data_IF_357192140501
#
_entry.id   IF_357192140501
#
_cell.length_a   1.000
_cell.length_b   1.000
_cell.length_c   1.000
_cell.angle_alpha   90.00
_cell.angle_beta   90.00
_cell.angle_gamma   90.00
#
_symmetry.space_group_name_H-M   'P 1'
#
loop_
_entity.id
_entity.type
_entity.pdbx_description
1 polymer ?
#
# COMPACT_ATOMS: atom_id res chain seq x y z
N UNK A 1 1.64 39.25 -8.33
CA UNK A 1 2.61 38.55 -7.81
C UNK A 1 4.00 38.23 -8.66
N UNK A 2 4.83 38.56 -8.48
CA UNK A 2 6.04 38.00 -9.34
C UNK A 2 5.60 36.65 -9.29
N UNK A 3 6.28 36.08 -10.89
CA UNK A 3 6.50 34.71 -11.12
C UNK A 3 7.33 34.37 -10.24
N UNK A 4 7.48 33.57 -9.57
CA UNK A 4 8.39 32.75 -8.06
C UNK A 4 8.80 31.72 -9.28
N UNK A 5 10.49 31.91 -9.63
CA UNK A 5 11.05 31.29 -10.20
C UNK A 5 11.94 30.48 -9.31
N UNK A 6 11.29 29.11 -9.41
CA UNK A 6 12.40 28.12 -8.91
C UNK A 6 13.81 28.07 -9.09
N UNK A 7 14.57 27.56 -8.69
CA UNK A 7 16.00 27.33 -9.19
C UNK A 7 16.73 26.52 -10.08
N UNK A 8 17.00 26.58 -11.22
CA UNK A 8 17.70 25.81 -12.23
C UNK A 8 18.15 24.04 -11.94
N UNK A 9 18.29 23.85 -10.64
CA UNK A 9 18.87 22.23 -10.38
C UNK A 9 18.13 21.30 -10.43
N UNK A 10 16.40 21.98 -10.61
CA UNK A 10 15.71 20.48 -9.98
C UNK A 10 14.67 21.37 -11.33
N UNK A 11 14.98 20.84 -12.81
CA UNK A 11 14.04 21.09 -14.10
C UNK A 11 13.02 20.19 -14.56
N UNK A 12 11.78 20.67 -13.90
CA UNK A 12 10.42 19.96 -14.54
C UNK A 12 10.54 20.23 -15.54
N UNK A 13 10.91 19.20 -16.79
CA UNK A 13 10.79 18.63 -17.72
C UNK A 13 9.42 17.48 -18.23
N UNK A 14 8.69 17.90 -19.02
CA UNK A 14 7.00 16.70 -19.10
C UNK A 14 6.52 17.06 -20.45
N UNK A 15 5.78 16.05 -20.59
CA UNK A 15 4.88 15.87 -21.92
C UNK A 15 3.49 17.08 -22.20
N UNK A 16 3.63 17.51 -21.26
CA UNK A 16 2.33 18.32 -21.41
C UNK A 16 2.00 19.65 -20.07
N UNK A 17 3.80 20.49 -19.94
CA UNK A 17 3.89 21.89 -19.38
C UNK A 17 3.68 21.91 -17.93
N UNK A 18 3.72 21.20 -17.12
CA UNK A 18 3.20 21.13 -15.78
C UNK A 18 4.02 22.26 -15.23
N UNK A 19 4.40 22.93 -14.88
CA UNK A 19 4.88 24.24 -14.53
C UNK A 19 5.46 24.01 -13.38
N UNK A 20 4.47 23.55 -12.56
CA UNK A 20 4.51 23.00 -10.80
C UNK A 20 4.89 21.42 -10.35
N UNK A 21 5.55 21.02 -9.24
CA UNK A 21 6.00 20.11 -8.84
C UNK A 21 6.83 19.55 -8.34
N UNK A 22 7.40 18.21 -8.38
CA UNK A 22 8.32 17.80 -7.73
C UNK A 22 9.60 17.35 -8.88
N UNK A 23 10.36 17.16 -9.20
CA UNK A 23 11.24 16.47 -9.93
C UNK A 23 11.42 14.75 -9.30
N UNK A 24 11.58 14.73 -8.16
CA UNK A 24 10.60 13.55 -7.62
C UNK A 24 9.81 12.83 -7.79
N UNK A 25 8.68 13.59 -7.89
CA UNK A 25 7.21 13.00 -8.23
C UNK A 25 6.71 12.93 -9.47
N UNK A 26 7.46 12.90 -10.49
CA UNK A 26 7.55 12.41 -12.00
C UNK A 26 8.08 11.12 -12.03
N UNK A 27 8.99 10.48 -10.68
CA UNK A 27 9.26 9.05 -10.83
C UNK A 27 8.09 8.14 -10.63
N UNK A 28 6.88 8.98 -9.48
CA UNK A 28 6.19 8.16 -8.49
C UNK A 28 4.94 7.02 -9.95
N UNK A 29 4.85 7.83 -11.20
CA UNK A 29 4.01 6.75 -12.22
C UNK A 29 4.77 5.72 -12.68
N UNK A 30 6.13 6.05 -13.01
CA UNK A 30 6.97 4.03 -13.21
C UNK A 30 6.84 3.91 -11.88
N UNK A 31 7.06 3.92 -10.87
CA UNK A 31 6.96 3.05 -9.26
C UNK A 31 5.66 2.33 -9.14
N UNK A 32 4.81 2.92 -9.61
CA UNK A 32 3.25 2.84 -9.05
C UNK A 32 3.66 1.04 -10.45
N UNK A 33 3.58 1.42 -11.51
CA UNK A 33 3.40 0.36 -12.73
C UNK A 33 3.96 -0.54 -12.60
N UNK A 34 5.49 -0.12 -12.09
CA UNK A 34 6.59 -1.24 -11.65
C UNK A 34 6.01 -2.00 -10.29
N UNK A 35 5.06 -1.80 -9.20
CA UNK A 35 4.93 -2.12 -8.45
C UNK A 35 3.22 -3.26 -8.72
N UNK A 36 2.89 -2.37 -9.67
CA UNK A 36 1.95 -3.52 -9.99
C UNK A 36 1.77 -4.59 -10.79
N UNK A 37 2.97 -4.29 -11.58
CA UNK A 37 3.52 -5.60 -12.85
C UNK A 37 4.21 -6.12 -11.86
N UNK A 38 5.06 -5.77 -10.92
CA UNK A 38 5.86 -6.81 -10.06
C UNK A 38 5.28 -7.72 -9.39
N UNK A 39 3.80 -7.55 -9.48
CA UNK A 39 2.89 -9.02 -8.74
C UNK A 39 2.58 -10.12 -9.95
N UNK A 40 2.48 -9.67 -11.32
CA UNK A 40 2.60 -10.39 -11.97
C UNK A 40 3.42 -11.38 -12.12
N UNK A 41 4.73 -10.49 -12.82
CA UNK A 41 6.05 -11.29 -12.83
C UNK A 41 6.38 -12.09 -11.83
N UNK A 42 5.87 -11.53 -10.31
CA UNK A 42 6.55 -12.38 -9.26
C UNK A 42 6.12 -13.88 -9.04
N UNK A 43 4.68 -14.30 -9.84
CA UNK A 43 3.70 -14.97 -10.10
C UNK A 43 4.29 -15.97 -10.93
N UNK A 44 4.99 -15.30 -11.66
CA UNK A 44 5.50 -16.33 -13.32
C UNK A 44 6.64 -16.80 -12.79
N UNK A 45 7.19 -16.12 -11.74
CA UNK A 45 8.60 -16.88 -11.31
C UNK A 45 8.73 -17.57 -10.11
N UNK A 46 7.46 -17.87 -9.78
CA UNK A 46 6.57 -18.69 -8.13
C UNK A 46 7.01 -18.62 -7.30
N UNK A 47 6.85 -16.53 -7.05
CA UNK A 47 7.27 -16.75 -6.00
C UNK A 47 5.93 -16.78 -5.16
N UNK A 48 6.39 -16.44 -3.72
CA UNK A 48 4.96 -16.73 -2.56
C UNK A 48 4.54 -14.80 -2.53
N UNK A 49 3.06 -15.07 -2.38
CA UNK A 49 2.11 -13.34 -2.98
C UNK A 49 1.13 -14.08 -1.75
N UNK A 50 0.66 -12.75 -1.27
CA UNK A 50 0.16 -12.11 -0.01
C UNK A 50 -0.69 -11.46 -0.73
N UNK A 51 -1.92 -11.00 -0.33
CA UNK A 51 -3.16 -10.14 -0.45
C UNK A 51 -2.85 -9.56 0.87
N UNK A 52 -2.76 -8.43 0.71
CA UNK A 52 -1.97 -6.94 1.82
C UNK A 52 -3.37 -5.65 2.05
N UNK A 53 -3.31 -4.83 2.73
CA UNK A 53 -4.40 -4.18 2.32
C UNK A 53 -2.96 -2.43 2.67
N UNK A 54 -3.68 -1.71 2.53
CA UNK A 54 -2.55 -0.45 2.90
C UNK A 54 -2.88 -0.66 4.11
N UNK A 55 -1.17 0.60 4.68
CA UNK A 55 -0.93 0.83 6.09
C UNK A 55 -1.54 -0.59 6.97
N UNK A 56 -0.63 -2.41 6.88
CA UNK A 56 -0.82 -3.12 7.15
C UNK A 56 -0.05 -3.23 8.77
N UNK A 57 0.86 -2.75 9.13
CA UNK A 57 2.03 -2.78 10.19
C UNK A 57 2.53 -4.25 9.92
N UNK A 58 2.31 -4.75 8.88
CA UNK A 58 2.98 -6.42 8.84
C UNK A 58 4.07 -6.37 7.18
N UNK A 59 3.58 -5.66 6.31
CA UNK A 59 4.09 -5.13 5.39
C UNK A 59 6.36 -5.44 5.54
N UNK A 60 6.91 -5.36 6.37
CA UNK A 60 8.72 -5.24 7.21
C UNK A 60 8.42 -6.81 7.16
N UNK A 61 7.52 -7.39 7.44
CA UNK A 61 7.18 -9.01 7.97
C UNK A 61 7.17 -9.57 6.55
N UNK A 62 6.65 -9.61 5.71
CA UNK A 62 6.50 -9.56 4.17
C UNK A 62 7.42 -9.98 3.56
N UNK A 63 8.18 -8.68 3.70
CA UNK A 63 9.60 -8.62 2.75
C UNK A 63 10.77 -9.48 3.28
N UNK A 64 10.66 -9.26 5.16
CA UNK A 64 11.50 -10.05 5.59
C UNK A 64 11.87 -11.73 5.20
N UNK A 65 10.75 -12.40 4.72
CA UNK A 65 10.25 -13.45 4.60
C UNK A 65 10.00 -13.79 3.10
N UNK A 66 10.88 -12.73 2.12
CA UNK A 66 10.84 -12.91 0.86
C UNK A 66 9.03 -12.91 0.11
N UNK A 67 8.09 -12.44 1.02
CA UNK A 67 6.74 -12.57 0.61
C UNK A 67 6.44 -11.49 -0.39
N UNK A 68 5.87 -11.48 -1.60
CA UNK A 68 5.40 -10.45 -2.37
C UNK A 68 4.11 -10.07 -2.03
N UNK A 69 4.05 -8.57 -1.28
CA UNK A 69 2.57 -8.24 -1.07
C UNK A 69 2.54 -7.64 -2.15
N UNK A 70 0.37 -7.90 -2.22
CA UNK A 70 -0.15 -7.10 -2.93
C UNK A 70 -1.38 -6.36 -2.71
N UNK A 71 -0.91 -5.09 -2.44
CA UNK A 71 -2.13 -4.50 -2.09
C UNK A 71 -3.49 -3.75 -2.96
N UNK A 72 -4.39 -4.64 -2.78
CA UNK A 72 -5.69 -4.55 -3.04
C UNK A 72 -6.00 -3.53 -3.59
N UNK A 73 -6.52 -2.27 -2.83
CA UNK A 73 -6.73 -1.01 -2.91
C UNK A 73 -5.49 -0.55 -3.54
N UNK A 74 -4.51 -0.58 -3.81
CA UNK A 74 -3.64 0.09 -4.92
C UNK A 74 -4.29 -0.44 -6.73
N UNK A 75 -4.28 -1.25 -6.38
CA UNK A 75 -4.97 -1.83 -7.54
C UNK A 75 -6.16 -0.96 -8.27
N UNK A 76 -7.10 -0.98 -7.52
CA UNK A 76 -8.41 -0.90 -7.09
C UNK A 76 -8.29 0.84 -7.41
N UNK A 77 -7.65 1.73 -6.31
CA UNK A 77 -7.12 3.11 -7.10
C UNK A 77 -6.47 3.37 -8.42
N UNK A 78 -5.91 2.26 -8.97
CA UNK A 78 -5.70 2.23 -10.65
C UNK A 78 -6.30 2.37 -11.39
N UNK A 79 -7.45 1.33 -10.99
CA UNK A 79 -8.89 0.99 -12.01
C UNK A 79 -9.33 2.03 -11.78
N UNK A 80 -9.29 3.24 -11.04
CA UNK A 80 -10.57 4.08 -10.53
C UNK A 80 -9.39 5.59 -11.01
N UNK A 81 -8.04 5.57 -11.34
CA UNK A 81 -7.01 6.13 -11.76
C UNK A 81 -7.49 6.47 -13.46
N UNK A 82 -7.50 5.29 -13.83
CA UNK A 82 -7.42 4.76 -15.65
C UNK A 82 -9.46 4.55 -16.17
N UNK A 83 -10.13 4.99 -15.15
CA UNK A 83 -11.65 5.02 -15.52
C UNK A 83 -12.13 3.92 -15.90
N UNK A 84 -11.80 2.91 -15.09
CA UNK A 84 -11.72 1.22 -15.52
C UNK A 84 -12.79 0.59 -14.31
N UNK A 85 -12.90 1.15 -13.71
CA UNK A 85 -13.50 0.47 -12.10
C UNK A 85 -14.99 -0.30 -12.35
N UNK A 86 -15.44 0.64 -13.32
CA UNK A 86 -17.17 0.13 -13.59
C UNK A 86 -17.40 -1.17 -13.54
N UNK A 87 -16.32 -1.63 -14.58
CA UNK A 87 -16.89 -3.44 -15.14
C UNK A 87 -16.62 -4.15 -13.51
N UNK A 88 -15.62 -4.03 -12.94
CA UNK A 88 -15.22 -4.55 -11.91
C UNK A 88 -16.52 -4.57 -10.92
N UNK A 89 -16.97 -2.98 -10.82
CA UNK A 89 -18.40 -2.81 -9.47
C UNK A 89 -19.73 -3.37 -9.95
N UNK A 90 -19.43 -3.78 -11.67
CA UNK A 90 -20.89 -3.97 -12.03
C UNK A 90 -20.84 -5.61 -11.78
N UNK A 91 -19.82 -6.26 -11.91
CA UNK A 91 -19.50 -7.66 -11.71
C UNK A 91 -19.95 -7.61 -10.05
N UNK A 92 -19.53 -7.30 -9.02
CA UNK A 92 -19.92 -7.29 -7.75
C UNK A 92 -21.15 -6.83 -7.42
N UNK A 93 -21.65 -6.09 -7.99
CA UNK A 93 -22.98 -5.56 -7.70
C UNK A 93 -23.91 -6.85 -8.49
N UNK A 94 -23.72 -7.76 -9.20
CA UNK A 94 -23.95 -9.25 -10.11
C UNK A 94 -24.23 -10.12 -9.13
N UNK A 95 -23.06 -10.01 -8.13
CA UNK A 95 -22.89 -11.01 -6.80
C UNK A 95 -24.07 -10.71 -5.43
N UNK A 96 -24.86 -9.50 -5.95
CA UNK A 96 -25.67 -8.98 -4.36
C UNK A 96 -24.76 -7.90 -3.60
N UNK A 97 -23.67 -7.90 -3.93
CA UNK A 97 -22.99 -6.73 -2.62
C UNK A 97 -23.29 -5.61 -3.16
N UNK A 98 -23.69 -5.30 -1.57
CA UNK A 98 -24.33 -3.84 -1.69
C UNK A 98 -23.63 -2.14 -2.21
N UNK A 99 -24.29 -1.64 -3.01
CA UNK A 99 -23.40 -0.48 -3.91
C UNK A 99 -22.95 0.32 -2.89
N UNK A 100 -23.56 -0.03 -1.29
CA UNK A 100 -22.83 0.90 -0.42
C UNK A 100 -21.21 0.46 0.44
N UNK A 101 -21.03 -0.37 -0.67
CA UNK A 101 -19.69 -0.99 0.24
C UNK A 101 -18.64 -0.07 -0.04
N UNK A 102 -17.37 -0.06 0.00
CA UNK A 102 -15.99 0.17 -0.58
C UNK A 102 -15.85 0.36 -1.53
N UNK A 103 -16.23 1.44 -2.45
CA UNK A 103 -15.53 1.27 -4.10
C UNK A 103 -14.67 0.21 -4.60
N UNK A 104 -13.36 0.81 -3.40
CA UNK A 104 -12.26 -0.61 -3.84
C UNK A 104 -12.06 -1.89 -3.47
N UNK A 105 -13.20 -2.18 -2.15
CA UNK A 105 -13.63 -3.85 -1.94
C UNK A 105 -14.36 -4.46 -3.00
N UNK A 106 -15.58 -3.55 -3.64
CA UNK A 106 -16.29 -3.99 -4.66
C UNK A 106 -15.31 -4.07 -5.79
N UNK A 107 -14.84 -2.90 -6.08
CA UNK A 107 -13.18 -3.35 -7.60
C UNK A 107 -12.88 -4.55 -7.62
N UNK A 108 -11.92 -5.25 -5.98
CA UNK A 108 -11.23 -5.67 -5.63
C UNK A 108 -12.26 -7.13 -5.96
N UNK A 109 -13.39 -7.15 -5.11
CA UNK A 109 -14.32 -8.06 -5.00
C UNK A 109 -15.15 -8.82 -6.64
N UNK A 110 -15.06 -8.21 -7.57
CA UNK A 110 -15.66 -7.77 -9.19
C UNK A 110 -14.04 -8.62 -9.73
N UNK A 111 -12.96 -7.59 -9.56
CA UNK A 111 -11.82 -8.25 -10.36
C UNK A 111 -11.60 -9.80 -10.11
N UNK A 112 -11.29 -10.60 -8.93
CA UNK A 112 -11.10 -11.51 -8.54
C UNK A 112 -11.73 -12.60 -9.20
N UNK A 113 -13.24 -12.42 -8.98
CA UNK A 113 -14.10 -12.79 -9.93
C UNK A 113 -14.56 -13.24 -10.81
N UNK A 114 -13.79 -12.08 -11.35
CA UNK A 114 -13.58 -12.16 -12.74
C UNK A 114 -12.53 -13.47 -13.13
N UNK A 115 -11.43 -13.28 -12.60
CA UNK A 115 -10.31 -13.64 -12.57
C UNK A 115 -10.78 -15.23 -12.55
N UNK A 116 -11.16 -15.22 -11.09
CA UNK A 116 -11.32 -17.19 -10.81
C UNK A 116 -12.50 -17.40 -11.92
N UNK A 117 -13.54 -16.83 -12.52
CA UNK A 117 -14.15 -16.76 -13.96
C UNK A 117 -13.72 -17.53 -15.20
N UNK A 118 -12.61 -17.29 -15.21
CA UNK A 118 -11.91 -17.10 -16.55
C UNK A 118 -10.93 -18.22 -16.67
N UNK A 119 -10.04 -18.10 -15.33
CA UNK A 119 -8.72 -18.82 -15.09
C UNK A 119 -7.74 -18.18 -15.29
N UNK A 120 -7.90 -16.59 -15.89
CA UNK A 120 -6.91 -15.92 -16.32
C UNK A 120 -7.26 -14.95 -16.20
N UNK A 121 -6.12 -13.80 -16.43
CA UNK A 121 -6.47 -12.57 -15.92
C UNK A 121 -7.48 -11.59 -16.97
N UNK A 122 -8.22 -10.61 -16.25
CA UNK A 122 -9.00 -10.45 -16.45
C UNK A 122 -8.64 -9.52 -17.85
N UNK A 123 -9.46 -9.24 -19.51
CA UNK A 123 -8.74 -8.94 -20.16
C UNK A 123 -8.79 -6.99 -19.84
N UNK A 124 -7.15 -6.85 -20.97
CA UNK A 124 -6.81 -4.95 -21.00
C UNK A 124 -6.84 -4.62 -19.04
N UNK A 125 -6.89 -5.43 -18.11
CA UNK A 125 -6.40 -5.64 -17.24
C UNK A 125 -5.48 -3.89 -16.24
N UNK A 126 -5.63 -3.01 -15.87
CA UNK A 126 -5.45 -1.86 -16.16
C UNK A 126 -3.70 -2.17 -15.30
N UNK A 127 -2.80 -1.56 -16.50
CA UNK A 127 -1.46 -2.07 -16.10
C UNK A 127 -1.41 -3.77 -15.90
N UNK A 128 -1.87 -4.04 -16.46
CA UNK A 128 -1.50 -5.75 -16.45
C UNK A 128 -2.44 -6.56 -15.27
N UNK A 129 -3.12 -5.79 -14.76
CA UNK A 129 -3.82 -6.76 -13.39
C UNK A 129 -2.95 -7.05 -12.11
N UNK A 130 -3.82 -7.51 -11.21
CA UNK A 130 -2.81 -8.00 -9.90
C UNK A 130 -2.78 -9.42 -9.70
N UNK A 131 -1.60 -9.78 -9.57
CA UNK A 131 -1.77 -11.44 -9.28
C UNK A 131 -2.45 -12.13 -8.39
N UNK A 132 -3.22 -13.40 -8.78
CA UNK A 132 -3.55 -14.49 -7.55
C UNK A 132 -2.53 -14.88 -6.24
N UNK A 133 -3.25 -14.44 -5.12
CA UNK A 133 -2.37 -14.72 -4.11
C UNK A 133 -2.23 -16.45 -3.53
N UNK A 134 -1.27 -16.55 -2.65
CA UNK A 134 -1.31 -17.66 -2.19
C UNK A 134 -1.97 -17.69 -0.37
N UNK A 135 -1.68 -16.79 -0.25
CA UNK A 135 -2.56 -16.29 0.94
C UNK A 135 -3.02 -15.08 1.28
N UNK A 136 -4.15 -14.74 2.20
CA UNK A 136 -4.90 -13.49 2.44
C UNK A 136 -4.95 -12.70 3.83
N UNK A 137 -4.23 -12.00 3.84
CA UNK A 137 -3.86 -11.16 5.11
C UNK A 137 -4.87 -9.91 5.20
N UNK A 138 -5.54 -9.93 6.31
CA UNK A 138 -7.02 -9.01 6.46
C UNK A 138 -6.48 -8.68 7.73
N UNK A 139 -6.49 -6.93 7.72
CA UNK A 139 -6.51 -6.29 8.78
C UNK A 139 -7.82 -5.17 8.90
N UNK A 140 -8.78 -5.18 9.88
CA UNK A 140 -9.76 -3.98 9.43
C UNK A 140 -9.31 -3.41 10.42
N UNK A 141 -9.05 -3.01 11.87
CA UNK A 141 -9.22 -2.18 13.06
C UNK A 141 -7.93 -0.79 12.50
N UNK A 142 -7.25 -1.23 11.66
CA UNK A 142 -6.40 0.11 11.74
C UNK A 142 -6.72 1.38 10.65
N UNK A 143 -8.28 0.73 9.63
CA UNK A 143 -8.52 2.04 8.71
C UNK A 143 -10.40 1.44 8.79
N UNK A 144 -10.74 0.51 8.68
CA UNK A 144 -11.54 0.24 8.32
C UNK A 144 -12.40 -0.87 8.02
N UNK A 145 -13.67 -1.47 9.14
CA UNK A 145 -14.54 -2.73 9.16
C UNK A 145 -14.44 -2.89 7.81
N UNK A 146 -14.77 -2.54 6.63
CA UNK A 146 -14.97 -3.49 5.35
C UNK A 146 -13.72 -4.67 5.60
N UNK A 147 -12.30 -4.42 5.62
CA UNK A 147 -11.34 -4.89 5.51
C UNK A 147 -11.76 -6.44 6.03
N UNK A 148 -11.73 -6.60 7.36
CA UNK A 148 -11.93 -8.08 8.02
C UNK A 148 -12.85 -8.70 7.26
N UNK A 149 -13.77 -7.85 6.31
CA UNK A 149 -14.93 -9.19 5.59
C UNK A 149 -14.62 -9.07 3.60
N UNK A 150 -14.02 -8.18 3.40
CA UNK A 150 -13.03 -8.35 2.22
C UNK A 150 -12.45 -9.70 2.01
N UNK A 151 -11.87 -9.85 2.81
CA UNK A 151 -11.17 -11.14 2.19
C UNK A 151 -11.89 -12.79 2.45
N UNK A 152 -12.81 -12.28 3.33
CA UNK A 152 -13.66 -13.64 3.59
C UNK A 152 -15.36 -13.49 2.78
N UNK A 153 -15.81 -12.41 2.09
CA UNK A 153 -16.37 -12.83 0.56
C UNK A 153 -15.48 -12.87 0.13
N UNK A 154 -14.38 -12.76 -0.94
CA UNK A 154 -13.46 -13.25 -1.43
C UNK A 154 -13.15 -14.71 -1.69
N UNK A 155 -13.32 -15.35 -0.54
CA UNK A 155 -13.32 -16.91 -0.29
C UNK A 155 -14.23 -17.54 -0.92
N UNK A 156 -15.17 -16.57 -1.46
CA UNK A 156 -16.32 -17.19 -1.87
C UNK A 156 -16.34 -18.27 -3.28
N UNK A 157 -14.93 -17.00 -3.56
CA UNK A 157 -14.63 -17.50 -4.94
C UNK A 157 -13.08 -17.97 -5.37
N UNK A 158 -12.59 -17.58 -4.23
CA UNK A 158 -10.80 -17.92 -3.66
C UNK A 158 -11.37 -19.04 -2.44
N UNK A 159 -11.90 -20.24 -2.69
CA UNK A 159 -12.10 -21.44 -1.34
C UNK A 159 -10.32 -21.85 -1.04
N UNK A 160 -10.25 -21.87 -1.92
CA UNK A 160 -8.39 -22.69 -1.44
C UNK A 160 -7.34 -22.18 -1.11
N UNK A 161 -7.85 -21.01 -1.48
CA UNK A 161 -6.61 -19.59 -0.09
C UNK A 161 -7.21 -19.42 1.37
N UNK A 162 -6.11 -19.60 2.02
CA UNK A 162 -6.11 -19.63 3.33
C UNK A 162 -6.49 -17.81 3.79
N UNK A 163 -6.60 -17.36 4.10
CA UNK A 163 -7.39 -16.14 5.49
C UNK A 163 -6.92 -16.04 6.62
N UNK A 164 -5.85 -15.38 6.96
CA UNK A 164 -5.13 -14.84 8.10
C UNK A 164 -6.14 -13.27 8.48
N UNK A 165 -6.00 -13.31 9.72
CA UNK A 165 -7.16 -11.98 10.17
C UNK A 165 -6.34 -11.28 11.56
N UNK A 166 -6.14 -10.29 11.31
CA UNK A 166 -5.37 -9.37 12.13
C UNK A 166 -6.22 -8.88 12.34
N UNK A 167 -6.17 -8.54 14.06
CA UNK A 167 -7.38 -8.17 14.60
C UNK A 167 -6.79 -6.05 14.94
N UNK A 168 -5.59 -6.02 14.84
CA UNK A 168 -4.91 -4.69 14.38
C UNK A 168 -4.88 -3.23 15.05
N UNK A 169 -5.77 -3.70 16.71
CA UNK A 169 -6.67 -3.07 17.71
C UNK A 169 -5.97 -0.97 17.26
N UNK A 170 -7.24 -0.06 17.02
CA UNK A 170 -7.15 1.21 17.79
C UNK A 170 -7.35 1.26 18.90
N UNK A 171 -6.67 2.29 19.64
CA UNK A 171 -6.84 2.19 21.20
C UNK A 171 -8.18 2.60 21.27
N UNK A 172 -8.88 2.45 22.65
CA UNK A 172 -10.27 2.51 23.36
C UNK A 172 -10.96 4.21 22.95
N UNK A 173 -12.12 3.71 22.27
CA UNK A 173 -13.00 4.70 22.64
C UNK A 173 -13.63 5.61 23.62
N UNK A 174 -12.94 5.02 25.07
CA UNK A 174 -13.84 5.31 26.52
C UNK A 174 -13.07 6.88 26.99
N UNK A 175 -13.79 7.95 26.76
CA UNK A 175 -12.92 8.66 26.91
C UNK A 175 -12.79 9.15 28.46
N UNK A 176 -12.81 8.05 29.19
CA UNK A 176 -12.37 8.01 30.97
C UNK A 176 -10.83 7.46 30.86
N UNK A 177 -10.39 6.72 29.29
CA UNK A 177 -8.97 5.79 29.81
C UNK A 177 -7.60 6.92 29.05
N UNK A 178 -7.22 6.87 30.21
CA UNK A 178 -5.29 7.05 30.16
C UNK A 178 -4.76 6.43 29.02
N UNK A 179 -4.24 6.96 27.47
CA UNK A 179 -3.85 5.65 26.39
C UNK A 179 -2.29 5.59 27.32
N UNK A 180 -1.81 6.14 27.68
CA UNK A 180 -0.33 5.53 28.72
C UNK A 180 -0.71 4.34 29.63
N UNK A 181 -1.85 4.53 30.35
CA UNK A 181 -2.24 3.40 31.32
C UNK A 181 -2.54 2.15 30.61
N UNK A 182 -3.25 1.98 28.99
CA UNK A 182 -3.09 0.84 28.40
C UNK A 182 -2.25 0.51 27.51
N UNK A 183 -1.76 1.56 27.22
CA UNK A 183 -0.45 1.35 26.63
C UNK A 183 0.24 -0.19 26.53
N UNK A 184 0.79 -0.30 27.48
CA UNK A 184 0.81 -2.17 27.81
C UNK A 184 0.72 -2.91 27.27
N UNK A 185 -0.53 -3.32 27.85
CA UNK A 185 -1.48 -4.19 26.99
C UNK A 185 -2.01 -4.18 25.28
N UNK A 186 -1.97 -2.79 25.06
CA UNK A 186 -2.00 -3.32 23.33
C UNK A 186 -0.66 -3.57 22.97
N UNK A 187 0.24 -2.68 23.54
CA UNK A 187 1.60 -3.31 23.31
C UNK A 187 1.88 -5.05 23.06
N UNK A 188 1.39 -5.43 23.99
CA UNK A 188 1.75 -6.56 24.12
C UNK A 188 0.63 -7.21 23.25
N UNK A 189 -0.46 -7.24 23.27
CA UNK A 189 -1.30 -7.63 22.40
C UNK A 189 -1.27 -7.65 20.87
N UNK A 190 -0.90 -6.23 20.27
CA UNK A 190 -0.08 -6.28 18.94
C UNK A 190 0.93 -7.46 18.69
N UNK A 191 1.72 -7.09 19.55
CA UNK A 191 3.13 -8.24 19.46
C UNK A 191 2.73 -9.56 19.13
N UNK A 192 2.04 -9.83 20.05
CA UNK A 192 1.15 -11.20 19.92
C UNK A 192 0.35 -11.65 18.67
N UNK A 193 -0.75 -10.61 18.15
CA UNK A 193 -1.25 -10.81 16.93
C UNK A 193 0.01 -10.75 15.69
N UNK A 194 0.71 -9.96 15.75
CA UNK A 194 2.13 -10.33 14.58
C UNK A 194 2.82 -11.32 14.83
N UNK A 195 3.15 -11.90 16.05
CA UNK A 195 3.92 -13.21 16.14
C UNK A 195 2.80 -13.92 15.29
N UNK A 196 1.58 -14.40 15.83
CA UNK A 196 0.57 -15.05 15.10
C UNK A 196 0.23 -15.14 13.89
N UNK A 197 0.93 -13.95 13.33
CA UNK A 197 0.89 -13.93 11.70
C UNK A 197 1.91 -14.59 11.38
N UNK A 198 3.49 -14.21 11.99
CA UNK A 198 4.96 -14.68 11.33
C UNK A 198 4.43 -16.27 11.52
N UNK A 199 3.74 -17.33 12.49
CA UNK A 199 3.74 -18.26 13.02
C UNK A 199 3.03 -19.07 11.73
N UNK A 200 1.63 -18.21 11.47
CA UNK A 200 0.83 -18.79 10.33
C UNK A 200 2.05 -18.74 8.89
N UNK A 201 2.77 -17.94 8.29
CA UNK A 201 3.12 -17.60 7.37
C UNK A 201 4.72 -18.50 7.14
N UNK A 202 5.26 -18.69 8.70
CA UNK A 202 5.85 -19.99 8.65
C UNK A 202 5.26 -21.45 8.50
N UNK A 203 4.16 -21.46 9.19
CA UNK A 203 3.83 -22.52 8.91
C UNK A 203 3.13 -22.93 7.50
N UNK A 204 2.72 -22.17 6.54
CA UNK A 204 2.10 -22.30 5.37
C UNK A 204 3.16 -22.83 4.07
N UNK A 205 4.11 -20.88 4.29
CA UNK A 205 5.28 -21.37 3.53
C UNK A 205 6.49 -22.08 4.16
N UNK A 206 6.41 -22.72 5.04
CA UNK A 206 7.59 -23.81 5.39
C UNK A 206 8.94 -23.37 5.34
N UNK A 207 9.07 -21.71 5.64
CA UNK A 207 10.11 -20.98 5.84
C UNK A 207 10.06 -20.22 7.16
N UNK A 208 11.19 -19.86 7.46
CA UNK A 208 11.50 -19.27 8.89
C UNK A 208 11.33 -17.97 8.82
N UNK A 209 10.90 -17.07 9.78
CA UNK A 209 11.08 -15.63 9.87
C UNK A 209 12.74 -15.08 9.74
N UNK A 210 12.99 -14.46 9.22
CA UNK A 210 14.89 -13.77 9.20
C UNK A 210 14.50 -12.52 10.51
N UNK A 211 14.86 -12.35 11.31
CA UNK A 211 14.68 -11.75 12.10
C UNK A 211 15.46 -10.68 11.83
N UNK A 212 17.03 -10.91 11.38
CA UNK A 212 18.20 -9.80 11.61
C UNK A 212 17.44 -9.18 10.11
N UNK A 213 16.72 -9.82 8.94
CA UNK A 213 16.30 -8.81 8.36
C UNK A 213 14.94 -8.11 8.04
N UNK A 214 14.22 -8.38 9.12
CA UNK A 214 13.65 -7.88 9.91
C UNK A 214 13.90 -6.54 10.15
N UNK A 215 14.89 -6.96 10.99
CA UNK A 215 15.13 -5.40 12.02
C UNK A 215 16.03 -4.30 10.62
N UNK A 216 16.91 -4.91 9.93
CA UNK A 216 17.07 -4.28 8.70
C UNK A 216 16.23 -3.52 7.91
N UNK A 217 14.98 -4.08 7.72
CA UNK A 217 13.59 -3.53 6.92
C UNK A 217 12.82 -2.72 7.42
N UNK A 218 12.82 -2.78 8.94
CA UNK A 218 12.44 -1.63 10.09
C UNK A 218 13.39 -0.64 10.36
N UNK A 219 14.27 -0.45 10.18
CA UNK A 219 15.58 0.12 10.64
C UNK A 219 15.62 1.09 9.01
N UNK A 220 15.51 0.90 8.01
CA UNK A 220 14.81 1.07 6.55
C UNK A 220 13.65 2.05 6.52
N UNK A 221 12.58 1.47 6.84
CA UNK A 221 11.26 2.18 7.07
C UNK A 221 11.47 3.43 8.21
N UNK A 222 12.05 3.62 9.07
CA UNK A 222 12.42 4.45 10.17
C UNK A 222 13.11 5.50 9.66
N UNK A 223 13.96 5.16 8.60
CA UNK A 223 14.97 6.07 8.35
C UNK A 223 14.14 6.99 7.17
N UNK A 224 13.45 6.18 6.79
CA UNK A 224 12.74 6.64 5.27
C UNK A 224 11.51 7.87 5.96
N UNK A 225 11.08 7.36 7.48
CA UNK A 225 9.91 7.55 7.43
C UNK A 225 10.34 9.23 8.08
N UNK A 226 11.69 9.50 8.75
CA UNK A 226 12.46 10.63 8.80
C UNK A 226 12.47 11.38 7.71
N UNK A 227 12.73 11.10 6.82
CA UNK A 227 13.29 11.67 5.31
C UNK A 227 11.56 12.42 4.88
N UNK A 228 10.37 11.64 5.38
CA UNK A 228 9.28 12.02 4.37
C UNK A 228 8.44 12.53 5.51
N UNK A 229 8.93 13.05 6.84
CA UNK A 229 8.58 14.18 7.83
C UNK A 229 9.69 15.22 7.37
N UNK A 230 10.78 15.22 7.29
CA UNK A 230 11.54 16.36 6.70
C UNK A 230 10.74 17.09 5.39
N UNK A 231 10.34 16.01 4.56
CA UNK A 231 9.31 16.48 3.28
C UNK A 231 8.34 17.67 3.68
N UNK A 232 7.55 16.92 4.87
CA UNK A 232 5.91 17.53 5.54
C UNK A 232 6.76 18.74 6.20
N UNK A 233 7.47 19.00 6.26
CA UNK A 233 7.66 19.97 7.51
C UNK A 233 8.40 21.23 6.44
N UNK A 234 9.28 21.08 5.53
CA UNK A 234 9.47 21.67 4.30
C UNK A 234 8.47 23.00 3.69
N UNK A 235 7.45 22.02 3.53
CA UNK A 235 5.97 22.55 2.95
C UNK A 235 5.50 23.22 3.65
N UNK A 236 5.64 23.61 5.05
CA UNK A 236 5.25 24.75 5.95
C UNK A 236 5.34 26.24 5.09
N UNK A 237 6.73 26.12 4.81
CA UNK A 237 7.34 27.74 3.65
C UNK A 237 6.71 28.17 3.00
N UNK A 238 6.69 29.39 2.80
CA UNK A 238 5.78 30.46 2.41
C UNK A 238 6.65 31.15 1.12
N UNK A 239 6.89 31.35 -0.05
CA UNK A 239 5.52 30.05 -0.76
C UNK A 239 5.93 28.64 -0.43
N UNK A 240 4.87 27.62 -0.58
CA UNK A 240 5.34 26.07 -0.45
C UNK A 240 6.06 26.10 -1.34
N UNK A 241 6.77 24.76 -1.54
CA UNK A 241 7.72 24.15 -2.45
C UNK A 241 7.05 23.03 -3.18
N UNK A 242 6.02 22.57 -2.41
CA UNK A 242 4.96 21.51 -3.04
C UNK A 242 3.55 21.38 -2.40
N UNK A 243 2.76 21.53 -3.57
CA UNK A 243 1.50 21.57 -3.20
C UNK A 243 0.99 19.99 -2.52
N UNK A 244 -0.39 20.47 -2.54
CA UNK A 244 -0.87 19.03 -1.79
C UNK A 244 -1.39 17.99 -3.27
N UNK A 245 -1.68 18.53 -4.33
CA UNK A 245 -1.73 17.23 -5.54
C UNK A 245 -0.33 16.25 -6.09
N UNK A 246 0.39 17.62 -5.27
CA UNK A 246 1.90 16.73 -5.75
C UNK A 246 2.46 15.66 -4.63
N UNK A 247 1.97 16.57 -3.44
CA UNK A 247 2.34 16.04 -2.27
C UNK A 247 1.59 14.49 -2.14
N UNK A 248 0.24 14.45 -2.39
CA UNK A 248 -0.69 13.15 -2.49
C UNK A 248 -0.47 12.23 -3.83
N UNK A 249 0.11 12.94 -4.98
CA UNK A 249 1.37 11.96 -5.53
C UNK A 249 2.54 11.03 -4.97
N UNK A 250 3.12 12.05 -4.26
CA UNK A 250 4.47 10.97 -3.71
C UNK A 250 4.37 10.56 -2.81
N UNK A 251 2.87 10.10 -1.81
CA UNK A 251 2.56 9.17 -0.99
C UNK A 251 2.60 7.56 -1.64
N UNK A 252 2.65 7.49 -2.46
CA UNK A 252 3.09 5.75 -3.04
C UNK A 252 4.04 5.40 -2.77
N UNK A 253 5.24 5.60 -2.32
CA UNK A 253 6.47 5.00 -1.96
C UNK A 253 6.09 4.88 -0.16
N UNK A 254 5.40 5.67 0.34
CA UNK A 254 4.91 5.53 1.81
C UNK A 254 4.14 4.84 1.42
N UNK A 255 2.79 4.04 1.03
CA UNK A 255 1.93 3.69 1.13
C UNK A 255 2.45 2.02 0.45
N UNK A 256 3.26 1.82 -0.27
CA UNK A 256 3.81 0.66 -1.01
C UNK A 256 4.94 0.20 -1.15
N UNK A 257 6.11 1.02 -0.41
CA UNK A 257 7.76 1.10 -1.20
C UNK A 257 8.30 1.48 0.46
N UNK A 258 7.59 0.68 1.75
CA UNK A 258 8.35 1.11 2.83
C UNK A 258 8.92 -0.16 3.33
N UNK A 259 10.21 -0.06 3.84
CA UNK A 259 11.39 -1.25 3.91
C UNK A 259 11.77 -1.63 2.59
N UNK A 260 12.11 -0.27 1.98
CA UNK A 260 12.89 -0.70 0.41
C UNK A 260 13.82 0.58 0.72
N UNK A 261 15.22 0.01 -0.18
CA UNK A 261 15.69 1.08 -0.69
C UNK A 261 15.08 2.10 -1.67
N UNK A 262 14.40 1.81 -2.63
CA UNK A 262 13.78 2.89 -3.32
C UNK A 262 12.87 3.70 -2.93
N UNK A 263 12.14 3.48 -2.20
CA UNK A 263 11.54 4.32 -0.85
C UNK A 263 12.27 5.78 -0.24
N UNK A 264 13.34 5.14 0.47
CA UNK A 264 14.47 6.05 1.16
C UNK A 264 15.01 6.30 0.03
N UNK A 265 15.64 5.95 -1.16
CA UNK A 265 16.36 6.94 -2.27
C UNK A 265 15.29 8.13 -2.61
N UNK A 266 13.51 7.72 -3.00
CA UNK A 266 12.83 8.89 -2.90
C UNK A 266 12.93 9.86 -2.18
N UNK A 267 12.91 9.65 -1.01
CA UNK A 267 12.13 10.27 -0.03
C UNK A 267 13.42 11.38 0.26
N UNK A 268 15.08 11.32 0.32
CA UNK A 268 15.80 11.39 -0.21
C UNK A 268 15.87 12.48 -1.11
N UNK A 269 15.58 12.30 -1.90
CA UNK A 269 16.23 12.85 -3.04
C UNK A 269 15.19 14.11 -3.29
N UNK A 270 13.59 13.87 -2.86
CA UNK A 270 12.32 14.72 -2.51
C UNK A 270 12.69 15.55 -1.26
N UNK A 271 12.96 15.11 -0.35
CA UNK A 271 13.71 16.04 0.63
C UNK A 271 15.05 17.20 -0.13
N UNK A 272 16.12 16.77 -0.44
CA UNK A 272 16.98 17.73 -0.74
C UNK A 272 16.36 18.45 -1.93
N UNK A 273 15.54 17.78 -2.61
CA UNK A 273 14.75 19.10 -4.10
C UNK A 273 14.05 19.91 -3.12
N UNK A 274 13.09 19.88 -2.15
CA UNK A 274 12.15 20.60 -1.34
C UNK A 274 13.10 21.62 -0.32
N UNK A 275 14.46 21.00 0.22
CA UNK A 275 15.48 21.80 1.11
C UNK A 275 16.12 22.99 0.24
N UNK A 276 16.48 22.55 -1.51
CA UNK A 276 17.13 23.52 -1.84
C UNK A 276 15.48 24.49 -3.01
N UNK A 277 14.49 24.31 -2.50
CA UNK A 277 13.53 25.16 -3.11
C UNK A 277 13.17 26.31 -2.35
N UNK A 278 13.00 25.63 -0.71
CA UNK A 278 13.16 26.96 0.63
C UNK A 278 14.12 27.38 0.99
#
# INVERSE_FOLDING_TARGET
MEEHKWPEKYPIEGKRGRKYGTVAGMSVAPMVKAVIGSSVEAQKEGKDIAYSFIECNYEEILRAMDIVPVWTENYAGICGAKRDAQRFLERAESLNFSRSLCTYALCGLGFDEWREELGEMPPDAPWGGQARPKVMLSSGQLICDPRNKWYQAAQQFQPDVPIYNLTGLYPAYEDDVGLHEVEGYYAKYMTDDLRGLVKFLEEYFHKKMDWDRLWETLKLSDDTTDLHVECRELRKAIPTPMDTGDAMNCMVPQAFLMGTQEAYNFYRDLRDELKYKV
#
